data_IF_272555912929
#
_entry.id   IF_272555912929
#
_cell.length_a   1.000
_cell.length_b   1.000
_cell.length_c   1.000
_cell.angle_alpha   90.00
_cell.angle_beta   90.00
_cell.angle_gamma   90.00
#
_symmetry.space_group_name_H-M   'P 1'
#
loop_
_entity.id
_entity.type
_entity.pdbx_description
1 polymer ?
#
# COMPACT_ATOMS: atom_id res chain seq x y z
N UNK A 1 -23.48 4.46 -6.17
CA UNK A 1 -23.76 3.43 -4.72
C UNK A 1 -24.34 4.10 -3.47
N UNK A 2 -25.21 3.30 -3.24
CA UNK A 2 -25.51 4.65 -2.55
C UNK A 2 -24.39 4.68 -1.08
N UNK A 3 -24.15 5.96 -0.21
CA UNK A 3 -23.67 6.27 0.52
C UNK A 3 -23.35 5.45 2.24
N UNK A 4 -22.65 5.05 2.71
CA UNK A 4 -22.82 4.52 4.10
C UNK A 4 -22.08 5.25 5.15
N UNK A 5 -22.18 5.04 6.39
CA UNK A 5 -21.86 5.94 7.43
C UNK A 5 -20.73 5.36 8.08
N UNK A 6 -19.65 4.24 6.74
CA UNK A 6 -18.54 3.47 7.87
C UNK A 6 -17.57 4.32 8.68
N UNK A 7 -17.03 4.34 9.70
CA UNK A 7 -16.16 4.91 9.69
C UNK A 7 -14.95 4.02 9.61
N UNK A 8 -14.85 2.87 9.57
CA UNK A 8 -13.94 1.56 8.94
C UNK A 8 -14.14 1.10 8.09
N UNK A 9 -12.81 0.50 6.83
CA UNK A 9 -13.40 -0.40 5.49
C UNK A 9 -12.25 -1.09 6.12
N UNK A 10 -12.31 -2.53 6.31
CA UNK A 10 -11.21 -3.64 5.76
C UNK A 10 -10.85 -4.00 4.79
N UNK A 11 -12.19 -4.60 3.82
CA UNK A 11 -11.73 -5.19 2.99
C UNK A 11 -10.94 -4.23 1.21
N UNK A 12 -9.64 -4.61 1.16
CA UNK A 12 -9.17 -3.93 0.19
C UNK A 12 -9.72 -3.81 -1.11
N UNK A 13 -9.89 -4.99 -1.51
CA UNK A 13 -10.87 -5.08 -2.67
C UNK A 13 -11.75 -4.38 -2.93
N UNK A 14 -12.64 -4.21 -1.90
CA UNK A 14 -14.05 -3.08 -1.72
C UNK A 14 -13.60 -1.73 -2.21
N UNK A 15 -12.55 -1.20 -1.04
CA UNK A 15 -11.58 0.15 -1.23
C UNK A 15 -11.35 0.40 -2.87
N UNK A 16 -10.96 -0.56 -3.42
CA UNK A 16 -10.40 -0.75 -5.08
C UNK A 16 -11.47 -0.38 -5.83
N UNK A 17 -12.47 -1.32 -6.02
CA UNK A 17 -13.38 -1.18 -6.40
C UNK A 17 -13.65 -0.08 -6.44
N UNK A 18 -14.20 0.92 -5.26
CA UNK A 18 -14.90 2.34 -4.87
C UNK A 18 -13.71 3.42 -6.07
N UNK A 19 -12.34 2.94 -5.93
CA UNK A 19 -11.36 3.87 -6.22
C UNK A 19 -11.55 3.85 -7.79
N UNK A 20 -11.52 2.61 -8.17
CA UNK A 20 -11.70 2.29 -9.84
C UNK A 20 -12.99 2.77 -10.56
N UNK A 21 -13.80 3.28 -10.06
CA UNK A 21 -15.00 3.85 -10.30
C UNK A 21 -14.32 5.45 -10.83
N UNK A 22 -13.64 5.91 -9.85
CA UNK A 22 -13.11 7.51 -10.41
C UNK A 22 -12.20 6.96 -11.57
N UNK A 23 -12.57 7.64 -13.16
CA UNK A 23 -11.53 7.69 -13.93
C UNK A 23 -10.45 8.39 -13.96
N UNK A 24 -10.27 9.02 -12.96
CA UNK A 24 -8.88 9.64 -12.82
C UNK A 24 -7.94 9.01 -11.72
N UNK A 25 -7.92 8.11 -11.25
CA UNK A 25 -7.76 6.90 -10.26
C UNK A 25 -7.12 6.11 -10.70
N UNK A 26 -7.42 5.36 -11.61
CA UNK A 26 -7.70 4.48 -12.49
C UNK A 26 -6.19 4.30 -12.56
N UNK A 27 -5.31 5.27 -13.44
CA UNK A 27 -3.97 4.56 -14.12
C UNK A 27 -2.83 5.06 -12.43
N UNK A 28 -3.39 5.53 -11.43
CA UNK A 28 -2.66 4.50 -10.59
C UNK A 28 -2.96 3.72 -9.73
N UNK A 29 -3.83 2.86 -10.01
CA UNK A 29 -4.61 1.38 -9.17
C UNK A 29 -3.75 0.10 -10.09
N UNK A 30 -2.81 -0.32 -9.13
CA UNK A 30 -2.29 -2.14 -10.05
C UNK A 30 -3.61 -2.69 -10.16
N UNK A 31 -3.35 -3.32 -11.38
CA UNK A 31 -4.48 -4.03 -11.86
C UNK A 31 -4.81 -5.42 -10.49
N UNK A 32 -5.64 -5.51 -10.24
CA UNK A 32 -6.19 -6.30 -8.70
C UNK A 32 -7.24 -7.08 -9.30
N UNK A 33 -7.15 -8.24 -8.63
CA UNK A 33 -7.81 -9.68 -8.79
C UNK A 33 -8.52 -10.11 -8.04
N UNK A 34 -9.43 -10.88 -7.67
CA UNK A 34 -9.79 -12.14 -6.70
C UNK A 34 -8.82 -13.09 -7.29
N UNK A 35 -8.29 -13.63 -5.61
CA UNK A 35 -7.13 -14.70 -5.69
C UNK A 35 -8.18 -15.89 -6.61
N UNK A 36 -7.70 -16.78 -7.53
CA UNK A 36 -7.74 -17.96 -8.16
C UNK A 36 -6.57 -18.28 -8.13
N UNK A 37 -6.17 -20.02 -8.86
CA UNK A 37 -5.21 -20.44 -9.59
C UNK A 37 -5.02 -19.71 -11.24
N UNK A 38 -6.48 -19.74 -11.33
CA UNK A 38 -6.47 -19.13 -13.19
C UNK A 38 -6.06 -17.68 -12.66
N UNK A 39 -6.20 -17.19 -12.48
CA UNK A 39 -6.45 -15.40 -12.06
C UNK A 39 -4.55 -15.54 -11.76
N UNK A 40 -4.54 -16.23 -11.41
CA UNK A 40 -2.48 -16.21 -10.60
C UNK A 40 -1.80 -16.43 -11.94
N UNK A 41 -1.85 -17.74 -13.00
CA UNK A 41 -1.04 -17.65 -14.33
C UNK A 41 -1.83 -16.69 -15.15
N UNK A 42 -3.20 -16.66 -15.30
CA UNK A 42 -3.74 -14.87 -16.07
C UNK A 42 -2.78 -13.79 -15.75
N UNK A 43 -2.18 -13.33 -13.90
CA UNK A 43 -1.26 -12.18 -13.87
C UNK A 43 -0.04 -12.17 -13.97
N UNK A 44 0.58 -14.02 -13.97
CA UNK A 44 2.03 -13.94 -14.29
C UNK A 44 2.19 -13.64 -15.83
N UNK A 45 1.21 -14.13 -16.69
CA UNK A 45 1.49 -14.17 -18.40
C UNK A 45 1.64 -12.65 -18.88
N UNK A 46 0.92 -11.61 -17.91
CA UNK A 46 0.93 -10.52 -17.89
C UNK A 46 1.74 -9.67 -17.57
N UNK A 47 2.31 -9.77 -15.92
CA UNK A 47 3.35 -9.30 -15.17
C UNK A 47 4.41 -10.30 -14.61
N UNK A 48 5.37 -10.02 -14.99
CA UNK A 48 6.98 -10.84 -14.23
C UNK A 48 6.67 -10.90 -13.01
N UNK A 49 5.93 -9.99 -12.30
CA UNK A 49 5.59 -10.62 -10.43
C UNK A 49 4.47 -9.93 -10.23
N UNK A 50 3.63 -10.71 -9.29
CA UNK A 50 2.43 -10.52 -8.42
C UNK A 50 2.21 -10.49 -6.80
N UNK A 51 1.58 -9.76 -6.01
CA UNK A 51 1.33 -10.27 -4.91
C UNK A 51 0.00 -11.04 -4.81
N UNK A 52 0.21 -12.17 -3.65
CA UNK A 52 -1.13 -12.24 -3.32
C UNK A 52 -1.09 -11.40 -1.81
N UNK A 53 -2.48 -10.95 -1.31
CA UNK A 53 -2.42 -10.78 -0.21
C UNK A 53 -4.21 -10.98 0.35
N UNK A 54 -4.29 -10.77 1.87
CA UNK A 54 -5.28 -10.96 2.21
C UNK A 54 -6.24 -9.75 2.05
N UNK A 55 -7.56 -10.03 1.82
CA UNK A 55 -8.24 -8.60 1.38
C UNK A 55 -9.10 -8.19 2.83
N UNK A 56 -8.83 -8.99 3.84
CA UNK A 56 -8.92 -8.13 4.76
C UNK A 56 -7.79 -8.37 6.11
N UNK A 57 -7.29 -6.97 7.04
CA UNK A 57 -6.40 -7.40 7.87
C UNK A 57 -5.27 -6.42 7.41
N UNK A 58 -4.25 -6.49 8.37
CA UNK A 58 -3.47 -5.32 8.01
C UNK A 58 -1.65 -5.76 8.68
N UNK A 59 -1.44 -4.79 8.25
CA UNK A 59 0.71 -5.15 8.66
C UNK A 59 1.66 -5.99 7.91
N UNK A 60 0.94 -6.54 6.64
CA UNK A 60 1.50 -7.19 5.28
C UNK A 60 1.54 -8.33 5.67
N UNK A 61 1.32 -9.11 6.93
CA UNK A 61 0.81 -10.71 7.14
C UNK A 61 0.26 -11.19 6.74
N UNK A 62 0.59 -12.74 5.77
CA UNK A 62 0.05 -13.00 4.64
C UNK A 62 0.21 -13.26 3.51
N UNK A 63 1.32 -11.78 3.09
CA UNK A 63 1.87 -11.29 2.02
C UNK A 63 2.51 -12.20 1.06
N UNK A 64 2.38 -12.54 -0.17
CA UNK A 64 3.21 -13.33 -0.80
C UNK A 64 3.18 -12.87 -2.14
N UNK A 65 4.87 -13.28 -2.39
CA UNK A 65 5.08 -12.41 -4.04
C UNK A 65 5.57 -14.07 -4.76
N UNK A 66 4.77 -13.77 -6.24
CA UNK A 66 5.08 -14.76 -7.13
C UNK A 66 5.67 -13.80 -8.18
N UNK A 67 6.93 -14.55 -8.74
CA UNK A 67 7.93 -13.57 -9.64
C UNK A 67 8.13 -14.64 -10.92
N UNK A 68 7.93 -14.50 -11.67
CA UNK A 68 8.35 -15.44 -12.60
C UNK A 68 9.93 -15.09 -13.29
N UNK A 69 10.48 -16.41 -13.64
CA UNK A 69 11.73 -16.11 -14.58
C UNK A 69 11.46 -16.31 -16.29
N UNK A 70 13.10 -15.92 -16.66
CA UNK A 70 12.38 -15.46 -18.12
C UNK A 70 12.48 -17.62 -18.50
N UNK A 71 13.47 -18.20 -17.41
CA UNK A 71 13.37 -20.20 -18.14
C UNK A 71 11.93 -20.55 -17.50
N UNK A 72 10.89 -20.15 -17.42
CA UNK A 72 9.85 -20.57 -16.68
C UNK A 72 9.48 -21.02 -15.32
N UNK A 73 10.53 -20.91 -14.89
CA UNK A 73 10.87 -20.85 -13.12
C UNK A 73 10.11 -19.66 -12.48
N UNK A 74 9.61 -20.16 -11.53
CA UNK A 74 9.09 -19.28 -10.54
C UNK A 74 10.43 -18.66 -9.62
N UNK A 75 10.16 -17.36 -8.34
CA UNK A 75 10.27 -17.23 -7.72
C UNK A 75 9.03 -17.11 -6.50
N UNK A 76 8.85 -17.94 -5.28
CA UNK A 76 7.65 -17.77 -4.56
C UNK A 76 8.61 -17.16 -3.00
N UNK A 77 7.54 -16.23 -2.56
CA UNK A 77 8.34 -15.29 -1.75
C UNK A 77 7.48 -14.86 -0.32
N UNK A 78 7.25 -16.01 0.61
CA UNK A 78 6.82 -15.09 2.03
C UNK A 78 7.42 -14.00 3.10
N UNK A 79 6.99 -13.70 3.99
CA UNK A 79 7.52 -13.09 4.80
C UNK A 79 9.05 -13.82 5.30
N UNK A 80 8.74 -14.98 5.67
CA UNK A 80 9.62 -16.01 6.63
C UNK A 80 10.77 -16.58 5.36
N UNK A 81 10.11 -17.00 4.22
CA UNK A 81 10.34 -18.18 3.13
C UNK A 81 10.56 -17.73 1.66
N UNK A 82 11.63 -18.35 1.43
CA UNK A 82 11.81 -18.05 -0.15
C UNK A 82 12.30 -19.31 -0.98
N UNK A 83 11.07 -19.99 -2.13
CA UNK A 83 11.13 -20.82 -3.09
C UNK A 83 11.66 -20.76 -4.46
N UNK A 84 12.47 -21.60 -4.84
CA UNK A 84 12.41 -21.35 -6.39
C UNK A 84 11.55 -22.84 -6.60
N UNK A 85 10.72 -22.71 -7.83
CA UNK A 85 10.03 -23.32 -8.24
C UNK A 85 9.29 -23.68 -9.57
N UNK A 86 9.21 -24.87 -9.82
CA UNK A 86 8.41 -24.79 -11.20
C UNK A 86 7.05 -24.13 -10.93
N UNK A 87 6.18 -24.80 -12.14
CA UNK A 87 5.08 -24.27 -12.20
C UNK A 87 4.15 -24.73 -11.16
N UNK A 88 3.89 -26.26 -11.07
CA UNK A 88 3.28 -27.30 -10.21
C UNK A 88 3.60 -27.08 -8.98
N UNK A 89 5.68 -26.74 -8.65
CA UNK A 89 5.14 -26.94 -7.01
C UNK A 89 5.11 -25.21 -6.47
N UNK A 90 5.25 -23.96 -7.70
CA UNK A 90 4.43 -22.45 -7.07
C UNK A 90 2.95 -22.91 -6.77
N UNK A 91 2.30 -23.63 -7.61
CA UNK A 91 0.78 -24.20 -6.78
C UNK A 91 0.68 -24.20 -5.75
N UNK A 92 1.52 -25.46 -5.00
CA UNK A 92 1.30 -26.23 -4.17
C UNK A 92 1.78 -25.65 -2.51
N UNK A 93 2.94 -24.73 -3.15
CA UNK A 93 3.65 -23.68 -2.41
C UNK A 93 2.68 -23.10 -2.38
N UNK A 94 2.38 -21.82 -2.91
CA UNK A 94 0.99 -20.74 -2.59
C UNK A 94 -0.16 -21.15 -2.13
N UNK A 95 -0.86 -22.28 -2.58
CA UNK A 95 -2.00 -23.09 -1.59
C UNK A 95 -1.46 -23.10 0.17
N UNK A 96 -0.41 -24.23 0.01
CA UNK A 96 -0.01 -23.81 1.30
C UNK A 96 0.26 -22.74 2.42
N UNK A 97 0.39 -21.71 1.72
CA UNK A 97 0.72 -20.41 2.73
C UNK A 97 -0.80 -19.83 2.72
N UNK A 98 -1.76 -20.19 2.40
CA UNK A 98 -3.45 -19.82 2.09
C UNK A 98 -4.22 -19.79 3.31
N UNK A 99 -4.64 -19.04 4.31
CA UNK A 99 -5.79 -19.56 5.14
C UNK A 99 -6.77 -19.47 4.89
N UNK A 100 -7.57 -21.40 4.80
CA UNK A 100 -8.88 -21.77 4.33
C UNK A 100 -10.20 -20.54 4.79
N UNK A 101 -9.98 -19.30 5.53
CA UNK A 101 -11.17 -18.80 5.96
C UNK A 101 -11.06 -17.53 5.66
N UNK A 102 -9.90 -17.22 4.94
CA UNK A 102 -9.71 -15.78 4.43
C UNK A 102 -9.60 -15.57 2.55
N UNK A 103 -9.93 -14.67 2.38
CA UNK A 103 -10.40 -14.69 1.15
C UNK A 103 -8.58 -13.65 0.69
N UNK A 104 -8.35 -13.56 -0.39
CA UNK A 104 -6.99 -13.37 -0.91
C UNK A 104 -7.63 -12.06 -2.21
N UNK A 105 -6.45 -11.38 -2.51
CA UNK A 105 -6.28 -10.93 -3.99
C UNK A 105 -5.40 -11.02 -4.55
N UNK A 106 -4.94 -11.00 -5.63
CA UNK A 106 -3.86 -11.17 -6.18
C UNK A 106 -3.45 -9.00 -7.59
N UNK A 107 -2.61 -8.67 -7.30
CA UNK A 107 -2.20 -7.37 -7.44
C UNK A 107 -0.57 -7.38 -7.82
N UNK A 108 -0.79 -6.68 -9.24
CA UNK A 108 0.40 -6.92 -10.08
C UNK A 108 1.71 -6.07 -9.06
N UNK A 109 2.51 -7.06 -9.48
CA UNK A 109 3.64 -6.52 -8.89
C UNK A 109 4.73 -4.89 -9.33
N UNK A 110 4.93 -4.38 -8.53
CA UNK A 110 5.64 -2.78 -8.92
C UNK A 110 6.92 -2.88 -8.85
N UNK A 111 7.76 -2.54 -9.49
CA UNK A 111 8.95 -2.39 -9.67
C UNK A 111 9.57 -1.12 -8.77
N UNK A 112 9.30 -1.06 -7.34
CA UNK A 112 9.43 0.29 -6.80
C UNK A 112 11.04 0.92 -6.82
N UNK A 113 10.88 2.30 -7.11
CA UNK A 113 12.08 3.01 -6.75
C UNK A 113 12.81 2.58 -5.22
N UNK A 114 13.70 2.52 -5.53
CA UNK A 114 14.94 2.20 -4.24
C UNK A 114 15.39 3.72 -4.14
N UNK A 115 16.24 3.76 -2.47
CA UNK A 115 17.19 4.79 -1.71
C UNK A 115 18.67 2.87 -1.22
N UNK A 116 19.47 3.20 -2.22
CA UNK A 116 20.57 2.61 -1.75
C UNK A 116 20.29 1.05 -1.62
N UNK A 117 19.62 0.75 -3.14
CA UNK A 117 19.25 -0.89 -3.23
C UNK A 117 18.25 -0.76 -2.27
N UNK A 118 17.91 -0.33 -1.89
CA UNK A 118 16.38 -0.54 -0.66
C UNK A 118 15.32 0.13 -1.21
N UNK A 119 14.07 -0.68 -1.72
CA UNK A 119 12.51 -0.39 -1.85
C UNK A 119 12.16 0.28 -0.82
N UNK A 120 11.24 1.47 -1.25
CA UNK A 120 10.57 2.03 -0.26
C UNK A 120 9.07 2.12 -0.66
N UNK A 121 8.03 2.36 0.22
CA UNK A 121 6.82 2.97 -0.27
C UNK A 121 6.77 4.09 0.89
N UNK A 122 5.57 4.77 0.61
CA UNK A 122 5.15 6.48 0.97
C UNK A 122 4.19 6.68 1.57
N UNK A 123 3.95 6.94 2.90
CA UNK A 123 2.62 6.91 3.71
C UNK A 123 2.41 8.39 3.64
N UNK A 124 1.24 8.35 3.02
CA UNK A 124 0.38 10.02 3.37
C UNK A 124 -0.61 9.56 4.73
N UNK A 125 -0.54 10.59 5.71
CA UNK A 125 -2.07 10.62 6.98
C UNK A 125 -2.45 11.83 6.39
N UNK A 126 -3.64 11.20 6.57
CA UNK A 126 -4.99 12.33 6.14
C UNK A 126 -5.79 12.38 7.20
N UNK A 127 -6.46 13.59 8.29
CA UNK A 127 -6.74 13.92 9.06
C UNK A 127 -8.30 14.62 8.21
N UNK A 128 -9.80 14.55 8.69
CA UNK A 128 -10.37 15.54 8.80
C UNK A 128 -10.96 16.36 9.62
N UNK A 129 -10.21 17.92 9.20
CA UNK A 129 -10.56 18.66 10.34
C UNK A 129 -11.43 19.80 9.98
N UNK A 130 -12.46 20.18 10.82
CA UNK A 130 -13.86 21.04 10.40
C UNK A 130 -14.34 20.80 9.22
N UNK A 131 -14.21 19.54 9.08
CA UNK A 131 -15.01 18.99 7.79
C UNK A 131 -14.62 18.32 6.66
N UNK A 132 -12.66 19.09 6.55
CA UNK A 132 -12.53 19.01 5.03
C UNK A 132 -10.81 17.89 5.48
N UNK A 133 -10.82 17.29 4.60
CA UNK A 133 -9.62 16.42 4.10
C UNK A 133 -8.11 17.39 4.56
N UNK A 134 -7.20 17.17 5.36
CA UNK A 134 -6.37 17.57 5.31
C UNK A 134 -5.03 16.76 5.57
N UNK A 135 -3.69 16.48 4.27
CA UNK A 135 -2.35 16.06 5.35
C UNK A 135 -1.80 16.16 6.03
N UNK A 136 -2.07 15.73 7.40
CA UNK A 136 -0.81 15.55 8.19
C UNK A 136 0.31 15.12 8.38
N UNK A 137 0.98 14.69 7.68
CA UNK A 137 2.23 14.01 7.68
C UNK A 137 2.55 13.11 6.61
N UNK A 138 3.86 13.11 6.07
CA UNK A 138 3.79 11.98 4.67
C UNK A 138 5.31 12.07 4.71
N UNK A 139 6.06 10.15 4.84
CA UNK A 139 7.16 10.32 4.91
C UNK A 139 6.94 8.95 4.32
N UNK A 140 8.19 8.24 4.00
CA UNK A 140 8.72 6.97 3.42
C UNK A 140 9.10 5.96 4.06
N UNK A 141 8.66 4.89 4.26
CA UNK A 141 8.99 3.56 4.97
C UNK A 141 10.13 2.58 3.96
N UNK A 142 11.58 3.10 4.30
CA UNK A 142 12.69 2.53 3.75
C UNK A 142 12.89 0.80 4.35
N UNK A 143 12.39 0.06 3.59
CA UNK A 143 12.44 -1.48 3.70
C UNK A 143 13.68 -1.85 3.97
N UNK A 144 13.42 -3.10 4.69
CA UNK A 144 15.14 -4.08 4.95
C UNK A 144 15.57 -4.61 3.44
N UNK A 145 16.69 -4.66 3.54
CA UNK A 145 17.67 -5.40 2.27
C UNK A 145 17.28 -6.55 2.40
N UNK A 146 16.48 -7.19 0.77
CA UNK A 146 16.15 -8.09 0.77
C UNK A 146 14.36 -8.81 1.33
N UNK A 147 13.86 -7.83 1.72
CA UNK A 147 12.63 -8.10 2.01
C UNK A 147 11.72 -7.64 1.52
N UNK A 148 10.50 -8.54 1.13
CA UNK A 148 9.40 -8.41 -0.04
C UNK A 148 8.68 -7.41 0.18
N UNK A 149 8.69 -6.99 1.56
CA UNK A 149 6.96 -6.09 1.72
C UNK A 149 7.78 -5.25 2.72
N UNK A 150 7.66 -3.78 2.49
CA UNK A 150 7.92 -2.51 3.39
C UNK A 150 7.10 -2.43 4.40
N UNK A 151 6.07 -3.20 4.33
CA UNK A 151 4.70 -3.18 5.39
C UNK A 151 4.51 -4.27 6.31
N UNK A 152 5.57 -5.44 6.13
CA UNK A 152 6.08 -6.18 7.07
C UNK A 152 7.12 -6.38 8.02
N UNK A 153 8.42 -5.30 7.34
CA UNK A 153 9.47 -5.07 8.07
C UNK A 153 8.94 -4.50 8.78
N UNK A 154 9.04 -5.63 10.36
CA UNK A 154 9.72 -5.28 11.73
C UNK A 154 11.14 -4.54 11.17
N UNK A 155 11.16 -2.94 11.40
CA UNK A 155 12.12 -3.12 11.06
C UNK A 155 12.15 -1.30 10.13
N UNK A 156 11.54 -1.66 9.62
CA UNK A 156 11.56 -0.24 7.79
C UNK A 156 11.25 0.66 9.22
N UNK A 157 12.37 1.42 8.21
CA UNK A 157 13.36 3.01 8.94
C UNK A 157 12.12 3.86 7.87
N UNK A 158 11.48 4.65 8.94
CA UNK A 158 10.80 5.92 8.54
C UNK A 158 11.67 7.27 8.32
N UNK A 159 11.97 7.37 6.98
CA UNK A 159 12.37 8.86 6.55
C UNK A 159 11.81 9.99 5.67
N UNK A 160 12.48 11.35 5.56
CA UNK A 160 11.37 11.98 5.12
C UNK A 160 11.41 11.65 3.77
N UNK A 161 10.39 12.11 3.25
CA UNK A 161 10.69 12.39 1.61
C UNK A 161 11.25 12.50 0.59
N UNK A 162 11.54 13.63 0.82
CA UNK A 162 12.88 14.18 0.25
C UNK A 162 14.25 13.46 0.16
N UNK A 163 13.97 12.29 0.85
CA UNK A 163 15.68 11.74 1.10
C UNK A 163 15.56 10.65 0.36
N UNK A 164 14.27 9.73 0.47
CA UNK A 164 13.69 8.65 -0.42
C UNK A 164 13.50 8.84 -1.65
N UNK A 165 12.94 10.31 -2.55
CA UNK A 165 13.17 10.47 -3.80
C UNK A 165 14.24 11.12 -4.20
N UNK A 166 15.55 11.26 -3.78
CA UNK A 166 16.69 11.62 -4.20
C UNK A 166 17.23 11.06 -5.20
N UNK A 167 17.12 9.18 -5.18
CA UNK A 167 17.87 8.70 -6.22
C UNK A 167 16.95 8.48 -7.48
N UNK A 168 15.11 8.29 -7.25
CA UNK A 168 14.51 8.48 -8.29
C UNK A 168 14.33 9.82 -9.23
N UNK A 169 14.75 11.06 -8.44
CA UNK A 169 14.27 12.42 -8.91
C UNK A 169 16.15 13.06 -9.56
N UNK A 170 16.77 11.93 -9.52
CA UNK A 170 18.29 12.14 -9.22
C UNK A 170 18.82 13.56 -8.74
N UNK A 171 18.16 14.07 -7.60
CA UNK A 171 18.76 14.92 -6.05
C UNK A 171 18.10 16.35 -7.10
N UNK A 172 17.00 15.88 -8.28
CA UNK A 172 16.75 17.68 -8.92
C UNK A 172 15.39 17.79 -8.08
N UNK A 173 15.70 19.29 -7.18
CA UNK A 173 14.57 19.65 -6.13
C UNK A 173 13.62 20.05 -7.33
N UNK A 174 13.03 20.68 -8.42
CA UNK A 174 11.94 21.00 -9.00
C UNK A 174 11.15 19.22 -9.48
N UNK A 175 11.89 18.11 -9.48
CA UNK A 175 11.37 16.75 -9.77
C UNK A 175 10.99 16.61 -8.54
N UNK A 176 11.38 16.36 -7.70
CA UNK A 176 11.19 16.11 -6.25
C UNK A 176 9.74 16.93 -5.88
N UNK A 177 10.21 18.52 -6.05
CA UNK A 177 8.48 19.28 -5.40
C UNK A 177 7.28 18.57 -6.21
N UNK A 178 7.84 18.53 -8.07
CA UNK A 178 6.86 18.33 -8.25
C UNK A 178 6.03 16.66 -8.04
N UNK A 179 6.44 16.01 -8.20
CA UNK A 179 6.09 14.66 -7.75
C UNK A 179 5.57 14.26 -6.10
N UNK A 180 5.89 15.08 -5.01
CA UNK A 180 5.50 15.64 -4.14
C UNK A 180 4.24 16.09 -4.41
N UNK A 181 4.15 17.42 -4.99
CA UNK A 181 2.33 17.75 -5.04
C UNK A 181 1.65 16.88 -5.59
N UNK A 182 2.26 16.27 -6.64
CA UNK A 182 1.59 15.11 -7.53
C UNK A 182 0.64 13.46 -6.06
N UNK A 183 1.88 13.48 -5.88
CA UNK A 183 1.43 12.80 -4.52
C UNK A 183 0.06 13.03 -3.04
N UNK A 184 0.42 14.19 -2.70
CA UNK A 184 -0.44 14.86 -2.12
C UNK A 184 -2.16 15.41 -3.00
N UNK A 185 -1.81 15.73 -4.09
CA UNK A 185 -3.07 16.19 -5.04
C UNK A 185 -3.86 14.66 -5.04
N UNK A 186 -3.41 13.73 -5.22
CA UNK A 186 -3.78 12.49 -5.93
C UNK A 186 -4.43 11.46 -4.33
N UNK A 187 -3.66 12.08 -3.29
CA UNK A 187 -4.43 11.73 -1.78
C UNK A 187 -5.10 12.04 -1.14
N UNK A 188 -5.14 13.31 -2.29
CA UNK A 188 -6.65 14.21 -1.32
C UNK A 188 -7.81 13.83 -2.40
N UNK A 189 -7.79 13.19 -3.78
CA UNK A 189 -8.92 12.84 -4.51
C UNK A 189 -9.23 11.33 -4.06
N UNK A 190 -7.82 10.79 -3.67
CA UNK A 190 -8.58 9.22 -2.83
C UNK A 190 -9.20 9.18 -2.15
N UNK A 191 -9.15 10.82 -0.90
CA UNK A 191 -9.69 10.64 0.25
C UNK A 191 -11.07 10.94 0.26
N UNK A 192 -11.18 12.14 -0.80
CA UNK A 192 -12.94 12.58 -1.38
C UNK A 192 -13.42 11.01 -1.98
N UNK A 193 -12.88 10.45 -3.06
CA UNK A 193 -13.92 9.57 -3.40
C UNK A 193 -14.20 8.47 -2.41
N UNK A 194 -13.32 8.34 -1.92
CA UNK A 194 -13.45 6.91 -1.11
C UNK A 194 -14.87 8.16 0.42
N UNK A 195 -14.63 8.93 1.08
CA UNK A 195 -15.39 9.81 1.43
C UNK A 195 -16.89 9.63 1.06
N UNK A 196 -17.14 10.04 -0.38
CA UNK A 196 -18.28 10.06 -1.00
C UNK A 196 -19.04 8.43 -0.57
N UNK A 197 -18.29 7.84 -0.50
CA UNK A 197 -19.08 6.28 -0.12
C UNK A 197 -18.92 6.01 1.20
N UNK A 198 -18.03 6.34 2.17
CA UNK A 198 -18.06 5.98 3.29
C UNK A 198 -18.04 7.53 3.99
N UNK A 199 -19.45 7.79 4.85
CA UNK A 199 -19.61 9.60 4.81
C UNK A 199 -18.57 9.62 6.23
N UNK A 200 -18.69 8.65 6.97
CA UNK A 200 -17.91 8.81 8.52
C UNK A 200 -16.76 8.49 8.40
N UNK A 201 -15.72 8.67 7.24
CA UNK A 201 -14.57 8.43 7.28
C UNK A 201 -14.02 9.87 7.72
N UNK A 202 -13.01 9.89 8.96
CA UNK A 202 -12.42 10.90 9.74
C UNK A 202 -10.79 10.73 10.14
N UNK A 203 -9.87 9.52 9.71
CA UNK A 203 -8.40 9.42 9.31
C UNK A 203 -8.35 8.34 8.76
N UNK A 204 -7.19 8.61 7.02
CA UNK A 204 -6.70 7.80 6.59
C UNK A 204 -4.99 7.61 6.59
N UNK A 205 -4.89 6.52 6.31
CA UNK A 205 -3.18 6.42 5.84
C UNK A 205 -3.22 5.83 4.18
N UNK A 206 -3.15 6.60 3.37
CA UNK A 206 -2.68 5.92 2.23
C UNK A 206 -0.64 5.75 1.70
N UNK A 207 -1.00 4.43 1.34
CA UNK A 207 0.26 4.00 0.97
C UNK A 207 0.66 3.94 -0.23
N UNK A 208 1.45 4.94 -0.65
CA UNK A 208 1.77 5.18 -2.45
C UNK A 208 2.97 4.40 -2.51
N UNK A 209 3.32 4.19 -3.67
CA UNK A 209 4.51 3.69 -4.19
C UNK A 209 5.18 4.76 -5.75
N UNK A 210 6.37 4.73 -5.56
CA UNK A 210 6.91 5.27 -7.22
C UNK A 210 7.79 4.17 -7.65
N UNK A 211 7.81 3.95 -9.36
CA UNK A 211 8.40 3.08 -9.66
C UNK A 211 10.12 4.46 -10.39
N UNK A 212 10.46 2.99 -10.91
CA UNK A 212 11.91 3.76 -11.48
C UNK A 212 10.89 4.56 -12.78
N UNK A 213 10.64 4.79 -13.33
CA UNK A 213 9.75 5.79 -14.04
C UNK A 213 8.79 6.78 -13.82
N UNK A 214 9.30 7.11 -12.35
CA UNK A 214 8.51 8.01 -11.69
C UNK A 214 7.14 8.11 -11.72
N UNK A 215 6.21 6.75 -11.74
CA UNK A 215 4.93 6.64 -12.26
C UNK A 215 4.32 6.59 -10.51
N UNK A 216 3.37 6.88 -10.34
CA UNK A 216 2.93 7.35 -8.69
C UNK A 216 1.65 5.56 -8.95
N UNK A 217 1.79 4.79 -7.50
CA UNK A 217 0.99 3.81 -7.39
C UNK A 217 0.16 3.78 -6.08
N UNK A 218 -1.14 3.44 -5.82
CA UNK A 218 -1.85 3.16 -5.15
C UNK A 218 -1.31 1.76 -4.15
N UNK A 219 -0.81 1.39 -3.54
CA UNK A 219 -0.69 -0.12 -3.08
C UNK A 219 -1.55 -0.53 -1.73
N UNK A 220 -2.31 0.88 -1.34
CA UNK A 220 -3.07 0.44 -0.14
C UNK A 220 -3.72 2.22 0.25
N UNK A 221 -5.22 1.62 0.94
CA UNK A 221 -5.58 2.73 1.90
C UNK A 221 -6.05 2.30 2.91
N UNK A 222 -5.61 2.47 4.13
CA UNK A 222 -6.06 2.10 5.51
C UNK A 222 -6.80 3.12 6.11
N UNK A 223 -7.99 2.83 6.41
CA UNK A 223 -9.24 3.67 7.07
C UNK A 223 -8.59 3.53 8.30
N UNK A 224 -7.94 2.81 9.35
CA UNK A 224 -7.77 3.11 10.54
C UNK A 224 -6.30 2.95 10.88
N UNK A 225 -5.43 3.88 10.22
CA UNK A 225 -3.93 4.05 10.23
C UNK A 225 -3.40 4.14 11.49
N UNK A 226 -2.34 2.99 11.92
CA UNK A 226 -1.08 3.46 13.10
C UNK A 226 -0.48 4.72 12.55
N UNK A 227 0.07 5.90 13.66
CA UNK A 227 0.82 6.94 13.46
C UNK A 227 1.48 6.83 14.17
N UNK A 228 2.14 5.31 15.07
CA UNK A 228 3.16 5.15 15.97
C UNK A 228 4.66 4.99 14.43
N UNK A 229 4.60 4.76 13.03
CA UNK A 229 6.07 5.19 12.27
C UNK A 229 6.25 6.50 12.55
N UNK A 230 5.46 7.88 12.69
CA UNK A 230 5.96 8.94 12.37
C UNK A 230 6.74 9.27 13.67
N UNK A 231 6.55 8.77 14.75
CA UNK A 231 7.03 8.93 16.33
C UNK A 231 8.85 8.62 16.16
N UNK A 232 8.85 7.47 15.40
CA UNK A 232 10.41 7.38 14.85
C UNK A 232 11.36 8.08 13.89
N UNK A 233 10.76 9.49 13.68
CA UNK A 233 11.30 9.76 12.90
C UNK A 233 12.52 11.09 13.16
N UNK A 234 13.25 11.54 12.97
CA UNK A 234 14.02 12.63 13.51
C UNK A 234 13.58 13.86 14.43
N UNK A 235 12.14 14.11 13.22
CA UNK A 235 11.54 15.50 14.25
C UNK A 235 9.64 14.85 14.20
N UNK A 236 9.45 15.12 15.37
CA UNK A 236 7.92 14.33 16.09
C UNK A 236 6.97 15.41 15.73
N UNK A 237 6.88 16.74 14.95
CA UNK A 237 6.04 18.08 14.25
C UNK A 237 4.99 17.02 13.92
N UNK A 238 5.03 16.04 12.81
CA UNK A 238 4.34 15.36 11.78
C UNK A 238 3.40 14.69 12.66
N UNK A 239 3.98 13.64 13.72
CA UNK A 239 3.47 12.85 14.56
C UNK A 239 2.41 13.14 15.72
N UNK A 240 2.96 14.90 16.06
CA UNK A 240 2.29 15.55 17.15
C UNK A 240 1.01 16.17 16.37
N UNK A 241 0.94 16.49 14.99
CA UNK A 241 0.07 17.52 14.25
C UNK A 241 -0.95 16.15 14.26
N UNK A 242 -0.70 14.78 13.82
CA UNK A 242 -1.33 13.78 13.66
C UNK A 242 -2.15 13.03 14.96
N UNK A 243 -1.28 13.20 16.00
CA UNK A 243 -1.76 12.88 17.84
C UNK A 243 -3.17 13.86 17.18
N UNK A 244 -2.47 15.18 17.09
CA UNK A 244 -3.74 16.07 17.29
C UNK A 244 -4.98 16.56 17.09
N UNK A 245 -4.86 15.79 15.91
CA UNK A 245 -6.66 15.89 14.49
C UNK A 245 -7.06 14.45 14.73
N UNK A 246 -6.46 13.24 15.11
CA UNK A 246 -7.10 11.95 15.30
C UNK A 246 -8.20 12.14 15.75
N UNK A 247 -9.32 11.65 15.36
CA UNK A 247 -10.54 11.12 15.98
C UNK A 247 -10.55 10.41 17.38
N UNK A 248 -11.36 10.85 18.41
CA UNK A 248 -11.71 10.04 19.02
C UNK A 248 -12.11 8.94 18.66
N UNK A 249 -11.76 7.50 19.27
CA UNK A 249 -12.28 6.38 18.96
C UNK A 249 -13.26 6.12 20.15
N UNK A 250 -14.26 5.70 19.99
CA UNK A 250 -15.84 5.29 20.74
C UNK A 250 -15.07 3.81 20.83
N UNK A 251 -14.32 3.30 22.52
CA UNK A 251 -14.75 1.72 22.50
C UNK A 251 -16.17 1.91 22.88
N UNK A 252 -15.77 0.52 21.50
CA UNK A 252 -17.47 -0.17 21.50
C UNK A 252 -16.82 -1.13 22.49
N UNK A 253 -17.33 -0.97 23.58
CA UNK A 253 -17.77 -2.31 24.88
C UNK A 253 -18.14 -3.38 24.34
N UNK A 254 -18.05 -4.37 23.91
CA UNK A 254 -18.27 -5.14 23.35
C UNK A 254 -19.14 -5.91 24.57
N UNK A 255 -20.72 -6.20 25.24
CA UNK A 255 -20.77 -6.64 26.18
C UNK A 255 -21.49 -7.95 25.10
#
# INVERSE_FOLDING_TARGET
>A
MKPVPLKEVASKAYKTMILTKNKDLIPYIPETRWYSITNLKLMLDRYPAVFIKPDKGGGGGGAIRVKEFTDGNYECKSVYERKNCNEEQMEQWVASKLYREKTYIIQKGINLAQLKKRPYDIRVHLNKIKGNWTIVGMCAKLGLPGKIVTNHCKGAKPIFLHQALSEVCQSNSFRTKKLTRHMQDLSLVIASTLNHKFTALRDLGIDLAVDTSENIWVLEVNTRPDPTMFRKLPNLEMYQRIIKFKPRRERISHG
#
